data_IF_654780602286
#
_entry.id   IF_654780602286
#
_cell.length_a   1.000
_cell.length_b   1.000
_cell.length_c   1.000
_cell.angle_alpha   90.00
_cell.angle_beta   90.00
_cell.angle_gamma   90.00
#
_symmetry.space_group_name_H-M   'P 1'
#
loop_
_entity.id
_entity.type
_entity.pdbx_description
1 polymer ?
#
# COMPACT_ATOMS: atom_id res chain seq x y z
N UNK A 1 -27.23 11.49 -15.26
CA UNK A 1 -28.28 10.66 -14.21
C UNK A 1 -28.35 11.82 -13.19
N UNK A 2 -29.42 11.80 -12.64
CA UNK A 2 -30.23 12.65 -11.29
C UNK A 2 -29.60 11.86 -10.36
N UNK A 3 -28.81 12.65 -8.92
CA UNK A 3 -28.67 12.57 -7.96
C UNK A 3 -29.72 13.52 -7.25
N UNK A 4 -30.53 12.53 -6.14
CA UNK A 4 -31.69 12.60 -5.73
C UNK A 4 -31.34 12.65 -4.26
N UNK A 5 -30.93 13.57 -3.51
CA UNK A 5 -31.00 13.32 -1.80
C UNK A 5 -32.21 13.93 -1.01
N UNK A 6 -32.61 13.08 -0.51
CA UNK A 6 -33.49 12.57 0.53
C UNK A 6 -33.75 13.23 1.98
N UNK A 7 -32.42 13.54 2.24
CA UNK A 7 -31.66 13.75 3.45
C UNK A 7 -31.62 15.35 3.88
N UNK A 8 -32.52 16.11 4.37
CA UNK A 8 -32.06 17.84 4.11
C UNK A 8 -30.78 18.16 4.51
N UNK A 9 -30.02 17.68 5.63
CA UNK A 9 -28.13 18.14 6.02
C UNK A 9 -27.56 17.44 4.89
N UNK A 10 -27.57 16.24 4.35
CA UNK A 10 -26.81 15.89 3.20
C UNK A 10 -27.25 17.19 1.92
N UNK A 11 -28.44 17.87 1.74
CA UNK A 11 -28.58 18.54 0.51
C UNK A 11 -28.32 19.76 0.79
N UNK A 12 -28.29 20.65 2.56
CA UNK A 12 -27.61 21.54 2.57
C UNK A 12 -25.98 21.67 2.54
N UNK A 13 -25.53 20.09 2.80
CA UNK A 13 -24.37 20.41 2.97
C UNK A 13 -23.52 20.08 1.11
N UNK A 14 -24.23 19.77 0.21
CA UNK A 14 -24.30 19.43 -1.28
C UNK A 14 -24.04 20.83 -1.94
N UNK A 15 -25.22 22.19 -1.40
CA UNK A 15 -25.57 23.19 -1.81
C UNK A 15 -24.38 24.11 -1.79
N UNK A 16 -23.89 24.17 -0.27
CA UNK A 16 -23.22 24.96 0.17
C UNK A 16 -21.33 24.20 -0.43
N UNK A 17 -21.17 23.26 -0.83
CA UNK A 17 -20.03 22.65 -1.61
C UNK A 17 -20.13 22.95 -2.50
N UNK A 18 -21.48 22.75 -3.62
CA UNK A 18 -21.35 23.41 -4.91
C UNK A 18 -21.07 24.69 -5.00
N UNK A 19 -21.94 25.73 -4.03
CA UNK A 19 -21.47 27.27 -4.17
C UNK A 19 -20.19 27.72 -3.63
N UNK A 20 -19.52 26.88 -3.17
CA UNK A 20 -17.80 26.90 -2.92
C UNK A 20 -17.31 26.55 -3.94
N UNK A 21 -17.39 25.32 -4.38
CA UNK A 21 -16.74 25.30 -6.22
C UNK A 21 -17.44 25.88 -7.59
N UNK A 22 -18.27 26.57 -7.53
CA UNK A 22 -18.91 27.04 -8.27
C UNK A 22 -19.33 26.08 -9.61
N UNK A 23 -19.40 24.73 -8.88
CA UNK A 23 -20.08 23.44 -9.65
C UNK A 23 -21.61 23.03 -10.06
N UNK A 24 -22.18 22.64 -10.43
CA UNK A 24 -23.07 21.76 -10.11
C UNK A 24 -22.88 20.82 -8.71
N UNK A 25 -24.39 20.84 -7.86
CA UNK A 25 -24.59 20.28 -7.05
C UNK A 25 -23.91 18.55 -7.25
N UNK A 26 -24.21 17.64 -8.29
CA UNK A 26 -23.51 16.71 -8.57
C UNK A 26 -22.02 16.49 -8.73
N UNK A 27 -21.50 17.75 -9.32
CA UNK A 27 -20.19 17.17 -9.60
C UNK A 27 -19.70 17.80 -8.23
N UNK A 28 -19.94 18.50 -7.21
CA UNK A 28 -19.58 19.06 -6.25
C UNK A 28 -19.06 17.62 -5.34
N UNK A 29 -20.76 17.10 -4.99
CA UNK A 29 -20.84 16.07 -4.42
C UNK A 29 -19.65 14.86 -4.70
N UNK A 30 -19.84 14.76 -6.05
CA UNK A 30 -18.38 13.49 -6.57
C UNK A 30 -17.27 13.94 -6.19
N UNK A 31 -16.87 15.42 -6.63
CA UNK A 31 -15.18 15.76 -6.13
C UNK A 31 -14.99 15.57 -4.31
N UNK A 32 -15.93 15.90 -3.61
CA UNK A 32 -16.10 15.68 -2.29
C UNK A 32 -15.86 13.92 -1.59
N UNK A 33 -16.49 13.42 -2.12
CA UNK A 33 -16.63 11.78 -2.02
C UNK A 33 -14.97 11.31 -2.35
N UNK A 34 -15.22 11.73 -3.90
CA UNK A 34 -13.56 11.33 -4.48
C UNK A 34 -12.88 11.62 -3.44
N UNK A 35 -12.31 13.27 -2.98
CA UNK A 35 -11.56 13.42 -1.84
C UNK A 35 -11.33 12.70 -0.55
N UNK A 36 -12.65 12.22 -0.52
CA UNK A 36 -12.77 11.65 1.21
C UNK A 36 -12.35 10.23 0.89
N UNK A 37 -12.25 9.67 -0.01
CA UNK A 37 -11.89 8.42 -0.38
C UNK A 37 -10.83 8.49 -0.59
N UNK A 38 -10.10 9.66 -1.01
CA UNK A 38 -8.28 9.51 -1.13
C UNK A 38 -7.60 9.83 -0.15
N UNK A 39 -8.55 10.61 0.89
CA UNK A 39 -7.65 10.73 2.06
C UNK A 39 -7.78 9.83 2.99
N UNK A 40 -8.72 8.82 2.90
CA UNK A 40 -9.20 7.71 3.80
C UNK A 40 -7.95 6.81 3.18
N UNK A 41 -7.97 6.87 2.23
CA UNK A 41 -6.93 5.52 1.33
C UNK A 41 -5.39 6.47 1.56
N UNK A 42 -5.12 7.87 2.02
CA UNK A 42 -3.82 7.92 1.67
C UNK A 42 -3.39 7.83 3.72
N UNK A 43 -4.56 7.85 4.74
CA UNK A 43 -4.23 7.30 5.67
C UNK A 43 -3.76 5.86 6.30
N UNK A 44 -4.22 5.00 5.47
CA UNK A 44 -3.71 3.64 5.42
C UNK A 44 -2.28 3.94 4.98
N UNK A 45 -1.39 3.30 5.53
CA UNK A 45 -0.31 3.26 4.49
C UNK A 45 -0.46 2.05 3.69
N UNK A 46 -0.01 2.23 2.40
CA UNK A 46 0.60 1.63 1.45
C UNK A 46 0.72 -0.30 1.93
N UNK A 47 1.60 0.09 2.75
CA UNK A 47 2.28 -1.03 3.46
C UNK A 47 1.20 -1.70 3.97
N UNK A 48 0.19 -1.27 4.81
CA UNK A 48 -0.74 -1.83 6.44
C UNK A 48 -1.91 -2.40 5.19
N UNK A 49 -1.88 -1.64 4.14
CA UNK A 49 -3.07 -2.04 2.93
C UNK A 49 -3.18 -3.23 2.39
N UNK A 50 -1.64 -3.07 1.83
CA UNK A 50 -1.08 -4.41 1.25
C UNK A 50 -0.83 -5.26 2.51
N UNK A 51 -0.10 -5.30 3.27
CA UNK A 51 -0.62 -6.46 4.40
C UNK A 51 -2.01 -6.89 5.00
N UNK A 52 -2.61 -6.29 4.89
CA UNK A 52 -4.53 -6.51 4.89
C UNK A 52 -4.62 -7.79 3.64
N UNK A 53 -4.69 -7.41 2.52
CA UNK A 53 -4.57 -7.87 1.38
C UNK A 53 -3.49 -9.40 1.20
N UNK A 54 -3.03 -9.15 1.17
CA UNK A 54 -1.94 -10.41 1.79
C UNK A 54 -2.25 -11.29 2.83
N UNK A 55 -2.35 -11.03 3.79
CA UNK A 55 -3.37 -11.62 5.05
C UNK A 55 -4.29 -12.69 4.68
N UNK A 56 -5.03 -11.92 4.15
CA UNK A 56 -6.64 -12.30 3.71
C UNK A 56 -6.29 -13.59 2.96
N UNK A 57 -4.99 -13.63 1.94
CA UNK A 57 -4.97 -14.31 0.85
C UNK A 57 -3.68 -15.38 1.63
N UNK A 58 -3.02 -15.69 2.97
CA UNK A 58 -2.15 -16.19 3.27
C UNK A 58 -0.93 -15.95 3.34
N UNK A 59 -0.48 -14.79 2.33
CA UNK A 59 0.92 -14.36 2.19
C UNK A 59 1.17 -13.04 3.23
N UNK A 60 2.48 -13.13 2.94
CA UNK A 60 3.04 -12.03 3.86
C UNK A 60 4.51 -11.24 3.08
N UNK A 61 4.73 -10.27 3.37
CA UNK A 61 5.72 -9.66 3.19
C UNK A 61 7.23 -10.26 3.55
N UNK A 62 8.14 -10.77 2.27
CA UNK A 62 8.75 -11.36 2.37
C UNK A 62 10.10 -10.65 3.17
N UNK A 63 10.57 -10.83 4.37
CA UNK A 63 11.76 -9.97 4.87
C UNK A 63 13.13 -10.04 4.06
N UNK A 64 13.65 -9.48 3.06
CA UNK A 64 14.66 -9.85 2.60
C UNK A 64 15.80 -9.42 3.23
N UNK A 65 16.14 -10.44 3.80
CA UNK A 65 17.10 -10.43 4.94
C UNK A 65 18.25 -10.82 3.78
N UNK A 66 19.44 -9.65 3.76
CA UNK A 66 20.81 -10.27 3.10
C UNK A 66 21.83 -10.65 3.84
N UNK A 67 21.06 -11.74 4.14
CA UNK A 67 22.17 -12.93 5.08
C UNK A 67 23.57 -12.89 4.36
N UNK A 68 24.42 -11.82 3.89
CA UNK A 68 25.53 -12.03 3.50
C UNK A 68 26.06 -12.39 5.08
N UNK A 69 25.99 -13.56 6.16
CA UNK A 69 27.45 -14.19 6.64
C UNK A 69 28.50 -13.52 6.73
N UNK A 70 29.23 -12.39 6.88
CA UNK A 70 30.43 -12.69 7.71
C UNK A 70 30.92 -13.54 8.18
N UNK A 71 31.61 -14.35 8.03
CA UNK A 71 32.37 -14.75 8.11
C UNK A 71 33.33 -14.61 8.96
N UNK A 72 33.15 -14.63 10.31
CA UNK A 72 34.46 -13.83 10.78
C UNK A 72 35.94 -14.48 10.30
N UNK A 73 36.70 -13.51 9.51
CA UNK A 73 37.92 -13.92 9.09
C UNK A 73 39.35 -14.46 10.38
N UNK A 74 38.86 -15.96 10.50
CA UNK A 74 39.82 -16.22 11.41
C UNK A 74 40.27 -17.43 11.23
N UNK A 75 40.30 -18.13 10.38
CA UNK A 75 41.83 -19.66 10.16
C UNK A 75 42.37 -19.07 9.22
N UNK A 76 43.61 -19.11 9.63
CA UNK A 76 45.40 -19.48 9.35
C UNK A 76 45.10 -20.01 7.79
N UNK A 77 45.42 -19.40 6.93
CA UNK A 77 46.29 -19.80 5.47
C UNK A 77 46.05 -21.42 5.46
N UNK A 78 45.45 -21.69 4.13
CA UNK A 78 45.48 -22.37 3.21
C UNK A 78 45.21 -22.30 1.97
N UNK A 79 46.26 -22.12 0.68
CA UNK A 79 45.33 -21.32 -0.50
C UNK A 79 44.62 -22.67 -1.09
N UNK A 80 43.57 -22.47 -1.39
CA UNK A 80 42.42 -23.05 -2.70
C UNK A 80 41.13 -22.21 -2.88
N UNK A 81 41.45 -21.53 -4.30
CA UNK A 81 40.12 -20.64 -4.24
C UNK A 81 39.57 -21.13 -5.09
N UNK A 82 38.27 -21.82 -4.05
CA UNK A 82 37.19 -21.69 -4.56
C UNK A 82 36.41 -21.09 -4.54
N UNK A 83 36.07 -20.37 -6.10
CA UNK A 83 34.87 -19.56 -6.04
C UNK A 83 33.74 -20.10 -5.69
N UNK A 84 32.84 -19.45 -4.49
CA UNK A 84 32.17 -19.60 -3.73
C UNK A 84 30.58 -18.75 -4.72
N UNK A 85 30.36 -19.15 -6.04
CA UNK A 85 29.48 -18.57 -6.70
C UNK A 85 28.24 -18.48 -6.40
N UNK A 86 28.03 -17.11 -5.82
CA UNK A 86 26.72 -16.73 -4.86
C UNK A 86 25.37 -17.32 -6.16
N UNK A 87 24.98 -18.21 -6.02
CA UNK A 87 23.47 -18.13 -6.55
C UNK A 87 22.56 -17.99 -6.11
N UNK A 88 22.06 -17.08 -6.04
CA UNK A 88 20.88 -16.63 -5.26
C UNK A 88 20.04 -17.47 -6.23
N UNK A 89 19.09 -18.97 -5.34
CA UNK A 89 18.18 -19.18 -5.49
C UNK A 89 16.91 -18.72 -5.04
N UNK A 90 15.81 -18.57 -5.27
CA UNK A 90 14.66 -18.27 -4.53
C UNK A 90 14.38 -19.61 -4.45
N UNK A 91 13.90 -19.68 -2.70
CA UNK A 91 13.02 -20.76 -2.10
C UNK A 91 11.32 -20.30 -2.34
N UNK A 92 11.07 -20.45 -2.66
CA UNK A 92 9.71 -20.55 -3.03
C UNK A 92 8.89 -21.41 -1.73
N UNK A 93 8.56 -20.31 -0.87
CA UNK A 93 7.48 -21.27 0.67
C UNK A 93 6.34 -20.61 0.80
N UNK A 94 5.50 -21.82 0.33
CA UNK A 94 4.17 -21.74 0.14
C UNK A 94 3.89 -22.10 1.29
N UNK A 95 3.13 -21.78 2.52
CA UNK A 95 2.86 -21.92 4.02
C UNK A 95 2.23 -20.99 4.60
#
# INVERSE_FOLDING_TARGET
>A
MTLNIRNQEADDLARELARIDRTSITDAVISALRETIRNRMRKESPRETAQTILARRGLAFQRIENRCRRKPITTLITIHWVKSRCLSTPVRSYR
#
